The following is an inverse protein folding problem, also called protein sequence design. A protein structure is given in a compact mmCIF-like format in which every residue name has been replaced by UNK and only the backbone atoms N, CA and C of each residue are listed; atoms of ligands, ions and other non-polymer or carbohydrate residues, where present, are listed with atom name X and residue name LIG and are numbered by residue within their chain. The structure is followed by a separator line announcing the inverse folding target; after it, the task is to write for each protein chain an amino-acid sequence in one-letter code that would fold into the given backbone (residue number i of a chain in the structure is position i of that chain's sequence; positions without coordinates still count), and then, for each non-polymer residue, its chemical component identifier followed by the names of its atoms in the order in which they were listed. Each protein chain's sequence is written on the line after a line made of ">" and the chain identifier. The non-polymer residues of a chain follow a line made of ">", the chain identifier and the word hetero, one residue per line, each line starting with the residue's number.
data_IF_918270585083
#
_entry.id   IF_918270585083
#
_cell.length_a   1.000
_cell.length_b   1.000
_cell.length_c   1.000
_cell.angle_alpha   90.00
_cell.angle_beta   90.00
_cell.angle_gamma   90.00
#
_symmetry.space_group_name_H-M   'P 1'
#
loop_
_entity.id
_entity.type
_entity.pdbx_description
1 polymer ?
#
# COMPACT_ATOMS: atom_id res chain seq x y z
N UNK A 1 -9.08 30.01 36.85
CA UNK A 1 -9.15 30.10 35.10
C UNK A 1 -8.29 28.75 34.85
N UNK A 2 -6.75 28.88 35.01
CA UNK A 2 -6.01 27.85 34.54
C UNK A 2 -6.51 26.63 34.38
N UNK A 3 -6.61 26.21 35.70
CA UNK A 3 -7.16 24.62 35.59
C UNK A 3 -8.25 24.08 34.61
N UNK A 4 -9.34 25.19 34.38
CA UNK A 4 -10.69 25.11 33.64
C UNK A 4 -10.01 24.93 32.32
N UNK A 5 -9.47 26.07 31.63
CA UNK A 5 -8.53 25.96 30.39
C UNK A 5 -8.18 24.70 30.25
N UNK A 6 -7.28 24.40 31.44
CA UNK A 6 -6.07 22.86 31.22
C UNK A 6 -7.13 21.67 31.06
N UNK A 7 -8.46 21.58 31.80
CA UNK A 7 -9.60 20.70 31.40
C UNK A 7 -9.65 20.34 30.49
N UNK A 8 -9.99 21.40 29.79
CA UNK A 8 -10.84 22.09 28.37
C UNK A 8 -9.89 21.61 27.05
N UNK A 9 -8.84 21.59 27.42
CA UNK A 9 -7.69 21.32 26.81
C UNK A 9 -7.26 19.67 26.70
N UNK A 10 -7.51 18.87 28.12
CA UNK A 10 -7.12 17.62 27.97
C UNK A 10 -8.48 16.70 27.34
N UNK A 11 -9.74 17.41 27.52
CA UNK A 11 -10.76 16.75 27.09
C UNK A 11 -10.60 16.28 25.41
N UNK A 12 -10.03 18.14 25.09
CA UNK A 12 -10.12 18.30 23.62
C UNK A 12 -8.90 17.10 22.89
N UNK A 13 -7.96 17.08 23.73
CA UNK A 13 -6.98 15.99 23.57
C UNK A 13 -7.36 14.89 23.44
N UNK A 14 -8.01 14.05 24.40
CA UNK A 14 -8.57 12.77 24.96
C UNK A 14 -9.65 12.50 23.82
N UNK A 15 -10.25 13.70 23.28
CA UNK A 15 -11.43 13.43 21.95
C UNK A 15 -10.35 13.28 20.62
N UNK A 16 -9.42 13.63 20.28
CA UNK A 16 -8.82 14.03 19.12
C UNK A 16 -7.95 12.34 19.51
N UNK A 17 -7.77 12.08 20.66
CA UNK A 17 -7.33 10.51 20.33
C UNK A 17 -8.10 9.47 20.27
N UNK A 18 -8.96 9.83 20.76
CA UNK A 18 -10.33 8.66 20.24
C UNK A 18 -10.61 8.32 19.19
N UNK A 19 -10.19 9.95 18.41
CA UNK A 19 -10.69 9.87 16.86
C UNK A 19 -9.61 9.33 15.96
N UNK A 20 -8.36 9.94 16.41
CA UNK A 20 -7.18 8.98 15.81
C UNK A 20 -7.27 7.57 16.06
N UNK A 21 -7.82 6.64 17.28
CA UNK A 21 -8.04 5.07 17.15
C UNK A 21 -8.81 4.82 16.45
N UNK A 22 -10.18 5.60 16.43
CA UNK A 22 -11.02 5.63 15.47
C UNK A 22 -10.67 5.52 13.49
N UNK A 23 -10.18 6.53 13.07
CA UNK A 23 -9.38 6.59 12.00
C UNK A 23 -8.14 4.93 11.91
N UNK A 24 -7.19 4.61 12.90
CA UNK A 24 -6.67 3.81 12.81
C UNK A 24 -7.32 2.53 12.61
N UNK A 25 -7.77 2.17 13.20
CA UNK A 25 -9.00 1.17 13.19
C UNK A 25 -9.61 0.97 12.04
N UNK A 26 -9.95 1.77 11.48
CA UNK A 26 -10.45 2.46 10.23
C UNK A 26 -9.93 1.64 8.78
N UNK A 27 -8.79 2.04 8.79
CA UNK A 27 -7.63 2.33 8.41
C UNK A 27 -6.80 0.74 8.14
N UNK A 28 -6.84 0.04 9.35
CA UNK A 28 -6.69 -1.04 9.36
C UNK A 28 -7.38 -2.48 8.81
N UNK A 29 -8.44 -2.06 8.49
CA UNK A 29 -9.70 -2.98 7.76
C UNK A 29 -8.87 -2.77 5.98
N UNK A 30 -8.41 -1.43 5.43
CA UNK A 30 -8.57 -1.24 4.26
C UNK A 30 -6.97 -1.50 3.63
N UNK A 31 -7.03 -1.23 2.31
CA UNK A 31 -5.39 -0.71 1.70
C UNK A 31 -5.59 0.41 1.50
N UNK A 32 -4.39 0.95 2.63
CA UNK A 32 -3.73 2.08 2.93
C UNK A 32 -2.94 2.99 1.59
N UNK A 33 -3.30 3.91 1.15
CA UNK A 33 -2.03 4.41 0.42
C UNK A 33 -1.39 5.10 1.04
N UNK A 34 0.04 5.32 0.53
CA UNK A 34 1.14 5.55 0.71
C UNK A 34 1.15 7.14 1.73
N UNK A 35 0.49 7.77 1.04
CA UNK A 35 -0.14 9.13 1.87
C UNK A 35 -1.09 9.53 2.49
N UNK A 36 -1.62 8.25 2.75
CA UNK A 36 -2.23 8.50 4.41
C UNK A 36 -1.87 7.50 5.23
N UNK A 37 -0.91 7.62 5.42
CA UNK A 37 0.24 6.86 6.31
C UNK A 37 0.67 7.93 6.99
N UNK A 38 1.52 9.28 6.10
CA UNK A 38 2.21 10.36 6.49
C UNK A 38 1.16 11.41 7.27
N UNK A 39 -0.03 11.33 6.49
CA UNK A 39 -0.97 11.79 7.53
C UNK A 39 -1.25 11.55 9.30
N UNK A 40 -1.38 10.60 9.04
CA UNK A 40 -1.36 9.40 10.35
C UNK A 40 -0.52 9.94 11.22
N UNK A 41 0.74 9.71 10.64
CA UNK A 41 2.12 9.62 11.31
C UNK A 41 1.74 11.42 11.85
N UNK A 42 2.12 12.08 10.95
CA UNK A 42 2.04 13.58 11.39
C UNK A 42 0.52 13.97 12.73
N UNK A 43 -0.34 13.15 12.48
CA UNK A 43 -1.27 12.95 13.27
C UNK A 43 -1.10 12.83 14.90
N UNK A 44 -0.61 11.41 14.58
CA UNK A 44 -0.34 10.68 15.77
C UNK A 44 0.77 11.82 16.44
N UNK A 45 1.70 12.00 16.06
CA UNK A 45 3.06 12.65 16.18
C UNK A 45 2.54 14.24 16.98
N UNK A 46 1.80 14.74 16.40
CA UNK A 46 1.01 15.80 17.08
C UNK A 46 0.17 15.97 18.34
N UNK A 47 -0.36 14.59 18.11
CA UNK A 47 -1.64 14.66 19.38
C UNK A 47 -0.38 13.80 20.72
N UNK A 48 0.38 13.47 20.13
CA UNK A 48 1.86 13.00 21.05
C UNK A 48 2.31 14.19 22.17
N UNK A 49 2.80 15.18 20.72
CA UNK A 49 3.35 16.63 21.34
C UNK A 49 2.88 17.25 21.94
N UNK A 50 0.89 17.58 21.57
CA UNK A 50 0.59 17.91 22.79
C UNK A 50 0.11 17.28 24.19
N UNK A 51 -0.06 16.03 24.19
CA UNK A 51 -0.02 15.96 25.22
C UNK A 51 1.02 15.72 26.30
N UNK A 52 2.14 15.14 25.79
CA UNK A 52 3.19 15.65 26.63
C UNK A 52 3.70 17.07 27.37
N UNK A 53 3.15 18.23 26.38
CA UNK A 53 3.07 19.19 26.80
C UNK A 53 1.94 19.72 27.94
N UNK A 54 0.91 19.30 27.66
CA UNK A 54 -0.37 19.09 28.33
C UNK A 54 0.25 18.63 30.01
N UNK A 55 1.35 17.60 29.91
CA UNK A 55 1.48 16.68 31.30
C UNK A 55 2.25 17.59 31.58
N UNK A 56 3.30 18.06 31.23
CA UNK A 56 4.21 19.02 31.55
C UNK A 56 3.80 20.40 32.05
N UNK A 57 2.83 20.40 31.47
CA UNK A 57 2.01 22.38 32.31
C UNK A 57 1.75 22.06 33.33
N UNK A 58 0.75 21.11 33.39
CA UNK A 58 0.57 20.03 34.85
C UNK A 58 1.63 20.01 36.00
N UNK A 59 2.64 19.58 35.40
CA UNK A 59 3.60 19.39 36.42
C UNK A 59 4.60 20.96 36.86
N UNK A 60 4.07 21.38 35.96
CA UNK A 60 4.54 22.99 36.42
C UNK A 60 3.94 23.68 36.98
N UNK A 61 2.46 23.86 37.38
CA UNK A 61 1.36 24.39 37.89
C UNK A 61 1.69 23.58 39.16
N UNK A 62 1.85 22.27 39.67
CA UNK A 62 1.54 21.41 40.84
C UNK A 62 3.13 21.99 41.11
N UNK A 63 4.31 22.54 40.63
CA UNK A 63 5.68 22.58 40.97
C UNK A 63 5.63 23.77 42.03
N UNK A 64 5.21 25.10 40.96
CA UNK A 64 5.27 26.15 41.25
C UNK A 64 3.53 26.42 42.30
N UNK A 65 3.17 25.81 42.60
CA UNK A 65 1.74 26.10 43.63
C UNK A 65 2.51 25.18 44.96
N UNK A 66 3.40 24.59 45.18
CA UNK A 66 4.29 24.08 46.02
C UNK A 66 5.31 24.88 46.60
N UNK A 67 5.74 25.54 45.66
CA UNK A 67 6.99 25.98 46.05
C UNK A 67 6.91 27.68 45.78
N UNK A 68 6.23 28.60 45.49
CA UNK A 68 5.53 29.75 45.67
C UNK A 68 6.21 30.44 44.36
N UNK A 69 6.81 30.30 43.62
CA UNK A 69 6.98 31.33 42.65
C UNK A 69 6.03 31.51 41.39
N UNK A 70 5.09 31.59 41.63
CA UNK A 70 3.74 32.22 40.81
C UNK A 70 4.17 33.01 39.83
N UNK A 71 5.27 34.11 40.09
CA UNK A 71 5.23 34.55 38.91
C UNK A 71 6.17 34.41 37.84
N UNK A 72 6.81 32.93 37.64
CA UNK A 72 7.48 32.45 37.10
C UNK A 72 7.15 31.12 36.36
N UNK A 73 5.57 30.71 36.52
CA UNK A 73 4.86 30.06 35.73
C UNK A 73 4.54 30.19 34.45
N UNK A 74 4.22 30.82 34.12
CA UNK A 74 3.88 31.54 32.76
C UNK A 74 4.81 31.26 31.82
N UNK A 75 6.56 31.72 32.28
CA UNK A 75 7.77 31.39 32.20
C UNK A 75 7.89 29.66 31.39
N UNK A 76 7.93 29.19 32.47
CA UNK A 76 8.29 27.64 32.58
C UNK A 76 6.64 26.73 32.11
N UNK A 77 6.21 27.42 31.49
CA UNK A 77 4.79 26.79 30.63
C UNK A 77 5.59 26.97 29.33
N UNK A 78 5.79 27.68 28.81
CA UNK A 78 6.30 28.28 27.74
C UNK A 78 7.13 27.93 26.67
N UNK A 79 8.36 27.83 28.34
CA UNK A 79 9.86 27.15 28.30
C UNK A 79 9.65 25.69 28.20
N UNK A 80 8.24 25.47 28.75
CA UNK A 80 8.61 23.42 28.48
C UNK A 80 7.90 23.50 26.98
N UNK A 81 7.22 23.88 27.26
CA UNK A 81 6.42 23.57 25.47
C UNK A 81 7.71 24.26 24.36
N UNK A 82 8.11 24.75 24.14
CA UNK A 82 9.34 25.11 23.03
C UNK A 82 10.40 24.23 23.77
N UNK A 83 10.46 23.68 24.52
CA UNK A 83 11.79 22.27 24.46
C UNK A 83 10.93 21.09 23.97
N UNK A 84 9.60 20.78 25.13
CA UNK A 84 9.42 19.52 24.89
C UNK A 84 8.48 18.73 23.64
N UNK A 85 8.10 20.34 22.71
CA UNK A 85 7.05 19.85 21.64
C UNK A 85 8.17 19.68 20.55
N UNK A 86 9.58 20.29 20.18
CA UNK A 86 10.20 19.66 19.35
C UNK A 86 10.91 18.41 19.69
N UNK A 87 10.98 18.25 21.04
CA UNK A 87 12.17 17.16 21.53
C UNK A 87 11.36 15.98 21.75
N UNK A 88 9.91 15.67 21.74
CA UNK A 88 9.11 14.56 21.00
C UNK A 88 8.97 14.13 19.84
N UNK A 89 8.65 15.36 18.57
CA UNK A 89 8.51 15.40 17.64
C UNK A 89 10.03 14.72 17.16
N UNK A 90 11.15 14.80 17.45
CA UNK A 90 12.37 14.46 16.99
C UNK A 90 12.12 12.65 17.51
N UNK A 91 12.30 12.73 18.99
CA UNK A 91 12.34 11.13 19.52
C UNK A 91 11.22 10.32 18.79
N UNK A 92 9.93 10.97 17.98
CA UNK A 92 9.32 10.22 17.47
C UNK A 92 9.39 9.84 16.46
N UNK A 93 10.25 10.66 15.53
CA UNK A 93 10.62 10.00 14.29
C UNK A 93 11.79 9.11 14.40
N UNK A 94 12.97 9.29 15.03
CA UNK A 94 14.16 8.37 15.19
C UNK A 94 13.78 7.20 15.90
N UNK A 95 13.36 7.01 16.96
CA UNK A 95 12.93 5.98 17.91
C UNK A 95 12.01 5.00 17.49
N UNK A 96 10.96 4.82 16.14
CA UNK A 96 10.29 3.98 15.27
C UNK A 96 11.52 3.09 14.58
N UNK A 97 12.17 4.41 13.90
CA UNK A 97 13.20 3.43 12.45
C UNK A 97 14.03 3.14 13.45
N UNK A 98 14.92 3.62 15.08
CA UNK A 98 16.09 2.74 15.43
C UNK A 98 15.43 1.49 15.73
N UNK A 99 14.44 0.95 16.32
CA UNK A 99 13.48 0.16 16.82
C UNK A 99 13.83 -1.12 15.60
N UNK A 100 13.32 -0.53 14.47
CA UNK A 100 13.33 -1.25 13.44
C UNK A 100 14.18 -1.70 12.33
N UNK A 101 15.59 -0.63 12.34
CA UNK A 101 16.67 -1.11 12.21
C UNK A 101 17.02 -2.02 12.94
N UNK A 102 17.05 -2.08 14.43
CA UNK A 102 17.45 -3.37 15.76
C UNK A 102 16.69 -5.01 15.24
N UNK A 103 15.96 -4.60 14.40
CA UNK A 103 15.15 -6.12 14.57
C UNK A 103 15.99 -7.23 13.99
N UNK A 104 15.73 -8.22 14.45
CA UNK A 104 17.00 -9.52 14.07
C UNK A 104 15.73 -9.93 12.76
N UNK A 105 16.53 -10.66 11.86
CA UNK A 105 16.12 -11.37 10.42
C UNK A 105 14.90 -11.87 10.74
N UNK A 106 14.67 -12.99 12.06
CA UNK A 106 13.42 -13.69 12.36
C UNK A 106 12.54 -12.34 12.74
N UNK A 107 12.58 -11.55 13.12
CA UNK A 107 10.94 -10.60 13.28
C UNK A 107 10.56 -9.94 11.99
N UNK A 108 11.72 -9.51 11.03
CA UNK A 108 11.25 -9.31 9.70
C UNK A 108 10.60 -10.26 9.21
N UNK A 109 10.74 -11.29 8.77
CA UNK A 109 9.61 -12.29 8.15
C UNK A 109 8.29 -12.70 8.99
N UNK A 110 8.50 -12.74 10.42
CA UNK A 110 6.92 -12.60 11.42
C UNK A 110 6.31 -11.42 10.64
N UNK A 111 6.69 -9.85 10.48
CA UNK A 111 6.58 -8.91 9.81
C UNK A 111 5.41 -8.97 8.42
N UNK A 112 6.64 -9.74 7.98
CA UNK A 112 5.83 -10.04 6.14
C UNK A 112 4.86 -10.90 6.66
N UNK A 113 5.20 -12.31 7.49
CA UNK A 113 3.67 -13.56 7.67
C UNK A 113 2.39 -12.23 8.07
N UNK A 114 2.68 -11.60 9.27
CA UNK A 114 1.70 -10.66 9.37
C UNK A 114 1.05 -9.96 8.63
N UNK A 115 1.65 -9.26 7.72
CA UNK A 115 1.37 -8.51 6.53
C UNK A 115 0.50 -9.48 5.47
N UNK A 116 1.05 -10.67 4.66
CA UNK A 116 0.37 -11.90 4.13
C UNK A 116 -1.07 -12.15 4.75
N UNK A 117 -0.98 -12.70 5.90
CA UNK A 117 -1.80 -12.77 6.72
C UNK A 117 -3.40 -12.15 6.56
N UNK A 118 -2.50 -10.87 6.91
CA UNK A 118 -3.71 -9.66 7.10
C UNK A 118 -4.26 -9.66 5.77
N UNK A 119 -3.79 -9.28 4.76
CA UNK A 119 -4.10 -9.21 3.66
C UNK A 119 -5.26 -10.28 2.94
N UNK A 120 -4.53 -11.79 3.43
CA UNK A 120 -5.13 -12.88 2.93
C UNK A 120 -6.50 -12.98 3.75
N UNK A 121 -6.88 -12.40 5.19
CA UNK A 121 -8.13 -12.02 6.03
C UNK A 121 -8.51 -11.08 4.75
N UNK A 122 -8.06 -10.07 4.63
CA UNK A 122 -8.98 -8.88 4.19
C UNK A 122 -9.28 -9.18 2.83
N UNK A 123 -8.84 -9.79 1.62
CA UNK A 123 -9.33 -10.49 0.75
C UNK A 123 -10.50 -11.88 0.70
N UNK A 124 -10.63 -12.48 1.71
CA UNK A 124 -11.47 -13.86 1.95
C UNK A 124 -10.19 -14.73 1.35
N UNK A 125 -9.08 -14.86 1.19
CA UNK A 125 -8.03 -15.78 0.51
C UNK A 125 -7.83 -16.74 1.38
N UNK A 126 -8.10 -16.46 2.86
CA UNK A 126 -7.59 -16.81 3.76
C UNK A 126 -8.59 -17.40 5.37
N UNK A 127 -8.83 -18.17 5.88
CA UNK A 127 -9.68 -18.18 6.84
C UNK A 127 -8.66 -18.65 8.20
N UNK A 128 -8.55 -18.38 9.41
CA UNK A 128 -8.25 -18.76 9.86
C UNK A 128 -9.15 -19.92 11.00
N UNK A 129 -8.78 -21.18 11.07
CA UNK A 129 -9.85 -22.29 11.57
C UNK A 129 -10.58 -22.10 12.88
N UNK A 130 -11.66 -22.22 13.00
CA UNK A 130 -12.53 -22.15 14.61
C UNK A 130 -12.77 -20.19 14.59
N UNK A 131 -12.22 -19.62 14.00
CA UNK A 131 -12.59 -18.08 14.19
C UNK A 131 -13.44 -17.37 13.03
N UNK A 132 -14.80 -17.56 12.84
CA UNK A 132 -15.64 -17.26 12.35
C UNK A 132 -15.64 -15.53 11.40
N UNK A 133 -13.76 -14.84 11.33
CA UNK A 133 -14.08 -13.13 10.97
C UNK A 133 -14.34 -12.76 9.50
N UNK A 134 -15.09 -13.86 8.67
CA UNK A 134 -16.16 -13.25 7.58
C UNK A 134 -16.76 -12.48 8.29
N UNK A 135 -17.87 -12.98 9.18
CA UNK A 135 -18.95 -12.35 9.69
C UNK A 135 -18.92 -10.81 11.01
N UNK A 136 -17.03 -10.62 11.12
CA UNK A 136 -17.06 -9.48 11.57
C UNK A 136 -16.05 -8.72 11.14
N UNK A 137 -15.22 -9.23 10.16
CA UNK A 137 -14.77 -8.27 8.97
C UNK A 137 -15.02 -6.88 9.12
N UNK A 138 -16.58 -6.29 9.07
CA UNK A 138 -16.55 -4.98 8.61
C UNK A 138 -16.80 -4.34 9.84
N UNK A 139 -17.52 -4.98 10.85
CA UNK A 139 -17.58 -4.53 12.28
C UNK A 139 -16.30 -4.24 13.03
N UNK A 140 -16.47 -3.26 14.53
CA UNK A 140 -15.66 -2.43 14.58
C UNK A 140 -14.66 -3.84 15.09
N UNK A 141 -14.87 -4.96 16.04
CA UNK A 141 -14.24 -6.39 16.34
C UNK A 141 -13.50 -6.70 15.91
N UNK A 142 -13.88 -7.36 14.11
CA UNK A 142 -12.71 -7.72 13.24
C UNK A 142 -11.88 -6.88 13.01
N UNK A 143 -11.99 -5.36 12.85
CA UNK A 143 -11.50 -4.54 12.52
C UNK A 143 -10.47 -4.39 13.49
N UNK A 144 -10.45 -4.56 15.15
CA UNK A 144 -9.52 -4.60 16.22
C UNK A 144 -8.87 -6.20 16.31
N UNK A 145 -9.20 -7.21 15.42
CA UNK A 145 -8.87 -8.01 15.70
C UNK A 145 -7.21 -8.31 14.42
N UNK A 146 -7.88 -7.58 13.10
CA UNK A 146 -6.99 -7.20 12.30
C UNK A 146 -5.68 -6.49 12.55
N UNK A 147 -6.23 -5.96 13.51
CA UNK A 147 -5.15 -4.40 13.58
C UNK A 147 -4.15 -4.83 14.80
N UNK A 148 -4.43 -5.95 15.42
CA UNK A 148 -3.89 -6.74 16.92
C UNK A 148 -3.16 -8.23 15.96
N UNK A 149 -3.11 -8.38 15.25
CA UNK A 149 -2.96 -10.02 14.36
C UNK A 149 -1.59 -10.08 14.10
N UNK A 150 -0.96 -8.80 14.22
CA UNK A 150 0.26 -8.58 13.90
C UNK A 150 0.89 -9.13 15.55
N UNK A 151 0.77 -8.83 16.69
CA UNK A 151 0.91 -8.96 18.11
C UNK A 151 0.48 -10.64 18.19
N UNK A 152 -0.57 -10.68 17.65
CA UNK A 152 -0.92 -12.43 18.28
C UNK A 152 -0.15 -13.20 17.45
N UNK A 153 0.12 -13.05 16.30
CA UNK A 153 1.37 -13.97 15.50
C UNK A 153 2.68 -13.85 16.26
N UNK A 154 2.87 -12.51 16.59
CA UNK A 154 4.30 -12.81 17.33
C UNK A 154 4.21 -13.48 18.51
N UNK A 155 3.26 -13.94 19.44
CA UNK A 155 2.90 -14.86 20.37
C UNK A 155 2.88 -16.03 20.29
N UNK A 156 2.05 -16.42 19.16
CA UNK A 156 2.05 -17.67 18.58
C UNK A 156 2.99 -18.59 17.68
N UNK A 157 3.47 -18.90 18.03
CA UNK A 157 4.71 -19.31 16.84
C UNK A 157 4.46 -20.58 15.99
N UNK A 158 3.58 -21.02 17.03
CA UNK A 158 3.19 -22.29 16.10
C UNK A 158 2.31 -22.31 14.67
N UNK A 159 1.42 -21.24 14.79
CA UNK A 159 0.87 -21.11 13.84
C UNK A 159 1.60 -20.51 12.73
N UNK A 160 2.79 -19.56 12.72
CA UNK A 160 3.71 -19.13 12.11
C UNK A 160 4.66 -20.45 11.33
N UNK A 161 4.51 -21.11 12.45
CA UNK A 161 5.86 -22.08 11.36
C UNK A 161 5.18 -22.82 10.84
N UNK A 162 3.52 -23.27 10.68
CA UNK A 162 2.62 -23.93 9.31
C UNK A 162 3.07 -23.12 8.58
N UNK A 163 2.73 -21.68 8.75
CA UNK A 163 2.75 -20.65 7.43
C UNK A 163 4.00 -21.11 6.84
N UNK A 164 5.25 -20.50 7.48
CA UNK A 164 6.42 -20.98 7.13
C UNK A 164 6.97 -22.17 6.26
N UNK A 165 6.34 -23.14 6.35
CA UNK A 165 6.32 -24.69 5.83
C UNK A 165 5.79 -24.42 4.21
N UNK A 166 4.75 -23.49 4.46
CA UNK A 166 4.39 -23.84 3.18
C UNK A 166 3.73 -22.31 2.17
N UNK A 167 4.73 -21.10 2.60
CA UNK A 167 5.16 -19.92 2.40
C UNK A 167 4.24 -19.75 1.05
N UNK A 168 4.55 -20.48 0.15
CA UNK A 168 4.60 -20.44 -1.73
C UNK A 168 3.10 -20.46 -1.86
N UNK A 169 2.83 -21.76 -0.83
CA UNK A 169 1.04 -21.75 -1.63
C UNK A 169 0.33 -20.77 -0.47
N UNK A 170 0.64 -20.56 0.11
CA UNK A 170 -0.11 -19.19 1.70
C UNK A 170 0.03 -18.26 0.53
N UNK A 171 0.90 -17.79 0.24
CA UNK A 171 1.42 -16.44 -0.41
C UNK A 171 0.43 -16.18 -2.08
N UNK A 172 0.72 -17.44 -2.65
CA UNK A 172 -0.44 -17.75 -3.74
C UNK A 172 -1.99 -18.27 -3.60
N UNK A 173 -2.57 -17.97 -2.70
CA UNK A 173 -3.52 -18.10 -2.19
C UNK A 173 -4.04 -16.64 -2.13
N UNK A 174 -3.56 -16.02 -1.18
CA UNK A 174 -3.73 -14.46 -0.80
C UNK A 174 -3.44 -13.61 -2.42
N UNK A 175 -2.52 -13.80 -3.19
CA UNK A 175 -2.43 -13.37 -4.04
C UNK A 175 -3.78 -13.37 -5.42
N UNK A 176 -3.98 -14.85 -5.42
CA UNK A 176 -5.44 -15.10 -6.08
C UNK A 176 -6.41 -14.49 -5.83
N UNK A 177 -6.70 -14.22 -4.17
CA UNK A 177 -7.82 -13.69 -3.89
C UNK A 177 -7.93 -12.29 -4.12
N UNK A 178 -6.78 -11.51 -3.77
CA UNK A 178 -6.30 -9.86 -3.77
C UNK A 178 -6.62 -10.08 -5.38
N UNK A 179 -6.68 -10.66 -6.69
CA UNK A 179 -6.22 -10.78 -7.70
C UNK A 179 -7.97 -10.66 -8.32
N UNK A 180 -8.51 -11.12 -7.67
CA UNK A 180 -9.95 -12.05 -7.68
C UNK A 180 -11.04 -10.64 -7.38
N UNK A 181 -10.73 -9.75 -6.36
CA UNK A 181 -11.48 -9.14 -5.63
C UNK A 181 -11.39 -7.69 -6.45
N UNK A 182 -9.92 -7.50 -6.86
CA UNK A 182 -9.37 -6.19 -7.60
C UNK A 182 -9.67 -6.33 -8.80
N UNK A 183 -10.33 -7.29 -10.24
CA UNK A 183 -10.12 -7.52 -11.50
C UNK A 183 -10.54 -6.43 -11.96
N UNK A 184 -11.57 -5.89 -11.29
CA UNK A 184 -12.50 -4.46 -12.50
C UNK A 184 -11.26 -3.57 -12.46
N UNK A 185 -10.56 -3.35 -11.17
CA UNK A 185 -9.96 -1.79 -10.96
C UNK A 185 -8.27 -2.64 -12.06
N UNK A 186 -7.94 -3.60 -11.59
CA UNK A 186 -6.82 -4.13 -12.55
C UNK A 186 -6.93 -4.02 -14.04
N UNK A 187 -8.19 -4.71 -14.38
CA UNK A 187 -8.71 -4.15 -15.75
C UNK A 187 -8.31 -2.69 -16.31
N UNK A 188 -9.17 -1.88 -15.61
CA UNK A 188 -9.43 -0.63 -15.63
C UNK A 188 -8.29 -0.12 -15.93
N UNK A 189 -6.65 -0.32 -14.89
CA UNK A 189 -5.13 0.28 -15.12
C UNK A 189 -4.65 -0.70 -15.96
N UNK A 190 -5.35 -1.78 -16.50
CA UNK A 190 -4.23 -2.31 -17.31
C UNK A 190 -4.59 -1.65 -19.10
N UNK A 191 -6.13 -1.61 -19.14
CA UNK A 191 -6.77 -0.57 -19.98
C UNK A 191 -6.19 0.67 -20.19
N UNK A 192 -5.84 1.35 -19.37
CA UNK A 192 -5.57 2.96 -19.43
C UNK A 192 -4.04 3.14 -19.22
N UNK A 193 -3.43 2.17 -18.45
CA UNK A 193 -2.12 2.78 -18.82
C UNK A 193 -0.81 1.71 -19.36
N UNK A 194 -1.42 0.56 -19.34
CA UNK A 194 -0.45 -1.08 -20.05
C UNK A 194 -1.01 -1.07 -21.43
N UNK A 195 -1.69 -1.11 -21.52
CA UNK A 195 -2.59 -1.83 -23.23
C UNK A 195 -2.16 -0.38 -24.01
N UNK A 196 -2.33 1.07 -24.54
CA UNK A 196 -1.84 1.61 -25.01
C UNK A 196 -0.72 1.90 -25.33
N UNK A 197 0.27 1.46 -24.37
CA UNK A 197 1.85 1.78 -24.37
C UNK A 197 2.59 0.18 -25.06
N UNK A 198 1.68 -1.06 -24.96
CA UNK A 198 2.03 -2.09 -25.32
C UNK A 198 1.64 -1.85 -26.86
N UNK A 199 0.44 -1.10 -27.19
CA UNK A 199 0.02 -1.27 -28.41
C UNK A 199 1.12 -0.24 -29.69
N UNK A 200 1.45 0.76 -28.89
CA UNK A 200 2.73 2.15 -29.61
C UNK A 200 4.01 0.90 -29.63
N UNK A 201 4.20 -0.41 -28.73
CA UNK A 201 5.47 -0.87 -28.78
C UNK A 201 5.12 -1.66 -30.15
N UNK A 202 3.91 -2.91 -30.27
CA UNK A 202 3.18 -3.14 -31.47
C UNK A 202 3.92 -2.74 -32.56
N UNK A 203 3.13 -1.79 -32.52
CA UNK A 203 3.14 -0.85 -34.03
C UNK A 203 4.68 -0.59 -34.21
N UNK A 204 5.68 -0.03 -34.00
CA UNK A 204 7.16 -0.09 -34.01
C UNK A 204 7.54 -1.03 -33.91
N UNK A 205 7.84 -1.91 -33.11
CA UNK A 205 8.17 -3.71 -33.76
C UNK A 205 7.66 -3.90 -34.83
N UNK A 206 6.62 -3.47 -35.47
CA UNK A 206 6.15 -4.10 -36.89
C UNK A 206 7.42 -3.24 -37.69
N UNK A 207 7.46 -1.73 -37.71
CA UNK A 207 8.17 -1.28 -38.19
C UNK A 207 9.51 -1.33 -38.08
N UNK A 208 10.17 -1.94 -37.08
CA UNK A 208 11.52 -2.26 -37.04
C UNK A 208 11.66 -3.71 -37.68
N UNK A 209 10.83 -4.40 -37.49
CA UNK A 209 10.97 -6.03 -37.94
C UNK A 209 10.95 -6.02 -39.59
N UNK A 210 9.90 -4.76 -40.25
CA UNK A 210 9.97 -4.49 -41.81
C UNK A 210 11.80 -4.04 -42.24
N UNK A 211 12.38 -3.05 -41.46
CA UNK A 211 13.12 -2.62 -41.76
C UNK A 211 14.38 -3.63 -41.68
N UNK A 212 14.11 -4.25 -40.93
CA UNK A 212 15.13 -5.33 -40.67
C UNK A 212 15.13 -6.03 -42.01
N UNK A 213 13.78 -7.08 -42.16
CA UNK A 213 14.02 -7.47 -43.59
C UNK A 213 14.40 -7.23 -44.56
N UNK A 214 14.08 -5.97 -44.76
CA UNK A 214 14.58 -4.70 -45.98
C UNK A 214 16.37 -4.78 -46.09
N UNK A 215 16.41 -4.87 -44.95
CA UNK A 215 18.61 -4.90 -44.84
C UNK A 215 19.01 -3.17 -44.72
N UNK A 216 17.71 -3.03 -44.04
CA UNK A 216 18.55 -1.34 -43.87
C UNK A 216 18.59 -1.20 -42.24
N UNK A 217 19.74 -0.33 -42.59
CA UNK A 217 21.40 -0.19 -41.43
C UNK A 217 20.48 0.35 -40.36
N UNK A 218 20.87 0.38 -39.20
CA UNK A 218 20.35 0.74 -37.34
C UNK A 218 19.28 0.00 -37.11
N UNK A 219 18.70 -1.08 -37.66
CA UNK A 219 17.41 -1.40 -37.04
C UNK A 219 17.75 -2.78 -36.18
N UNK A 220 19.39 -3.03 -36.00
CA UNK A 220 19.87 -4.14 -35.37
C UNK A 220 19.04 -4.31 -34.07
N UNK A 221 19.01 -5.31 -33.46
CA UNK A 221 18.92 -5.58 -31.72
C UNK A 221 19.40 -4.55 -30.78
N UNK A 222 19.41 -3.91 -30.01
CA UNK A 222 20.02 -3.21 -28.83
C UNK A 222 19.45 -3.84 -27.74
N UNK A 223 20.69 -4.04 -26.88
CA UNK A 223 20.39 -4.14 -25.43
C UNK A 223 19.06 -3.21 -24.85
N UNK A 224 18.19 -3.19 -24.15
CA UNK A 224 17.29 -2.35 -22.83
C UNK A 224 18.18 -2.50 -21.72
N UNK A 225 18.34 -1.59 -21.34
CA UNK A 225 18.65 -1.26 -19.49
C UNK A 225 17.32 -1.12 -19.45
N UNK A 226 16.43 -1.76 -18.52
CA UNK A 226 15.43 -1.52 -17.72
C UNK A 226 15.76 -0.59 -16.49
N UNK A 227 14.20 0.37 -16.41
CA UNK A 227 14.70 1.61 -15.72
C UNK A 227 14.77 1.30 -13.87
N UNK A 228 16.10 1.53 -13.35
CA UNK A 228 15.83 1.31 -12.53
C UNK A 228 15.22 2.28 -11.26
N UNK A 229 14.04 1.81 -10.59
CA UNK A 229 13.44 2.87 -10.14
C UNK A 229 14.44 3.88 -8.93
N UNK A 230 15.36 3.54 -9.10
CA UNK A 230 16.27 4.41 -7.88
C UNK A 230 17.03 5.77 -8.77
N UNK A 231 17.26 5.57 -10.12
CA UNK A 231 17.51 6.51 -10.81
C UNK A 231 16.48 7.25 -11.70
N UNK A 232 16.00 8.34 -11.35
CA UNK A 232 15.15 9.02 -12.20
C UNK A 232 16.17 9.50 -13.18
N UNK A 233 15.15 8.31 -14.62
CA UNK A 233 15.43 8.13 -15.90
C UNK A 233 14.42 8.43 -16.51
N UNK A 234 14.36 8.89 -17.24
CA UNK A 234 13.01 9.02 -18.28
C UNK A 234 12.89 7.55 -19.12
N UNK A 235 11.15 6.70 -18.94
CA UNK A 235 11.04 6.55 -19.73
C UNK A 235 11.40 5.50 -21.01
N UNK A 236 12.26 4.27 -21.29
CA UNK A 236 12.15 3.90 -22.42
C UNK A 236 11.05 4.36 -23.59
N UNK A 237 11.14 4.82 -24.79
CA UNK A 237 10.56 5.06 -25.77
C UNK A 237 10.12 3.58 -26.22
N UNK A 238 8.95 3.73 -27.08
CA UNK A 238 8.27 2.25 -27.67
C UNK A 238 9.39 1.56 -28.60
N UNK A 239 10.04 2.75 -29.10
CA UNK A 239 10.86 2.31 -30.28
C UNK A 239 12.38 1.43 -29.58
N UNK A 240 12.62 2.12 -28.17
CA UNK A 240 13.73 1.06 -27.56
C UNK A 240 13.08 -0.15 -27.48
N UNK A 241 11.51 -0.26 -26.48
CA UNK A 241 11.30 -1.33 -26.18
C UNK A 241 11.20 -2.46 -27.56
N UNK A 242 10.84 -1.92 -28.72
CA UNK A 242 10.58 -2.41 -30.08
C UNK A 242 12.29 -3.18 -30.54
N UNK A 243 13.29 -2.12 -30.31
CA UNK A 243 14.92 -2.85 -30.86
C UNK A 243 15.29 -3.85 -29.87
N UNK A 244 14.97 -3.56 -28.91
CA UNK A 244 15.20 -5.12 -27.91
C UNK A 244 14.54 -6.10 -27.72
N UNK A 245 13.54 -6.62 -28.35
CA UNK A 245 12.98 -7.64 -28.72
C UNK A 245 13.30 -7.98 -30.00
N UNK A 246 13.54 -10.02 -29.89
CA UNK A 246 14.34 -10.75 -30.40
C UNK A 246 13.17 -10.21 -32.03
N UNK A 247 13.96 -10.69 -33.12
CA UNK A 247 13.00 -11.11 -34.26
C UNK A 247 12.34 -11.87 -34.56
N UNK A 248 11.11 -12.43 -35.20
CA UNK A 248 10.65 -12.86 -35.85
C UNK A 248 9.34 -13.05 -34.75
N UNK A 249 9.15 -12.20 -33.81
CA UNK A 249 7.47 -12.11 -33.20
C UNK A 249 6.63 -12.10 -34.25
N UNK A 250 5.48 -12.83 -34.11
CA UNK A 250 4.77 -12.88 -35.15
C UNK A 250 3.13 -12.78 -34.76
N UNK A 251 2.82 -12.72 -33.01
CA UNK A 251 1.59 -12.39 -32.51
C UNK A 251 1.78 -11.40 -31.64
N UNK A 252 0.88 -10.53 -31.02
CA UNK A 252 0.78 -10.21 -29.76
C UNK A 252 1.10 -10.73 -28.43
N UNK A 253 0.49 -11.68 -28.44
CA UNK A 253 0.88 -12.78 -27.07
C UNK A 253 2.42 -12.67 -27.08
N UNK A 254 3.52 -13.04 -28.42
CA UNK A 254 4.26 -13.24 -28.24
C UNK A 254 5.43 -12.24 -27.60
N UNK A 255 5.10 -11.17 -28.32
CA UNK A 255 5.24 -9.98 -27.93
C UNK A 255 4.99 -9.25 -26.15
N UNK A 256 4.04 -9.53 -26.11
CA UNK A 256 3.49 -9.64 -24.59
C UNK A 256 4.63 -10.04 -23.90
N UNK A 257 4.80 -11.44 -23.96
CA UNK A 257 5.55 -12.59 -23.22
C UNK A 257 7.02 -12.08 -23.12
N UNK A 258 7.76 -11.23 -23.40
CA UNK A 258 8.99 -10.99 -23.99
C UNK A 258 9.41 -10.24 -22.62
N UNK A 259 10.59 -10.54 -21.95
CA UNK A 259 11.45 -10.06 -20.70
C UNK A 259 10.85 -8.50 -21.01
N UNK A 260 11.50 -7.35 -21.44
CA UNK A 260 11.12 -6.36 -21.82
C UNK A 260 9.53 -5.47 -21.72
N UNK A 261 8.86 -5.95 -22.41
CA UNK A 261 7.32 -5.96 -21.84
C UNK A 261 6.51 -6.26 -20.93
N UNK A 262 7.11 -7.59 -19.79
CA UNK A 262 7.09 -7.75 -19.00
C UNK A 262 7.50 -6.61 -17.65
N UNK A 263 8.72 -6.63 -17.89
CA UNK A 263 9.45 -5.54 -17.50
C UNK A 263 8.74 -4.49 -17.07
N UNK A 264 8.19 -3.71 -18.64
CA UNK A 264 7.79 -2.74 -18.37
C UNK A 264 6.12 -2.70 -17.84
N UNK A 265 5.56 -3.65 -17.64
CA UNK A 265 4.14 -3.58 -17.13
C UNK A 265 4.07 -4.29 -15.63
N UNK A 266 5.69 -4.40 -15.03
CA UNK A 266 5.70 -4.40 -13.95
C UNK A 266 5.77 -2.86 -13.24
N UNK A 267 6.96 -2.30 -13.88
CA UNK A 267 6.87 -1.05 -13.30
C UNK A 267 5.78 -0.21 -13.66
N UNK A 268 4.90 -0.18 -14.52
CA UNK A 268 3.57 0.74 -14.49
C UNK A 268 2.80 0.21 -13.70
N UNK A 269 3.13 -1.20 -13.87
CA UNK A 269 1.67 -1.98 -12.21
C UNK A 269 2.31 -1.51 -11.03
N UNK A 270 3.12 -1.32 -10.43
CA UNK A 270 4.09 -1.34 -9.60
C UNK A 270 4.28 0.14 -8.82
N UNK A 271 4.03 1.06 -9.54
CA UNK A 271 4.22 2.75 -8.75
C UNK A 271 3.14 2.82 -8.23
N UNK A 272 3.31 4.06 -7.47
CA UNK A 272 2.02 4.98 -7.12
C UNK A 272 1.95 6.10 -8.45
N UNK A 273 0.90 5.84 -9.66
CA UNK A 273 0.75 6.99 -10.59
C UNK A 273 0.57 8.14 -10.00
N UNK A 274 1.22 9.27 -10.59
CA UNK A 274 0.86 9.66 -12.37
C UNK A 274 2.34 10.08 -12.78
N UNK A 275 2.26 9.82 -14.08
CA UNK A 275 2.81 10.77 -15.40
C UNK A 275 3.09 9.72 -16.48
N UNK A 276 2.18 10.59 -17.37
CA UNK A 276 2.19 10.24 -18.65
C UNK A 276 0.96 10.95 -18.88
N UNK A 277 0.30 12.18 -19.15
CA UNK A 277 -0.64 13.62 -18.98
C UNK A 277 0.10 14.02 -20.38
N UNK A 278 -0.21 13.61 -21.44
CA UNK A 278 0.45 14.65 -22.39
C UNK A 278 1.41 14.17 -23.62
N UNK A 279 -0.04 13.90 -24.51
CA UNK A 279 0.21 14.15 -26.05
C UNK A 279 -1.55 14.06 -26.87
N UNK A 280 -1.72 14.44 -27.61
CA UNK A 280 -2.67 14.88 -28.04
C UNK A 280 -3.09 13.76 -29.00
N UNK A 281 -4.89 13.37 -28.96
CA UNK A 281 -5.29 12.56 -30.62
C UNK A 281 -6.36 11.44 -30.41
N UNK A 282 -7.73 12.21 -30.84
CA UNK A 282 -9.16 11.84 -30.60
C UNK A 282 -9.54 10.90 -30.09
N UNK A 283 -10.92 10.75 -29.79
CA UNK A 283 -12.27 9.85 -29.72
C UNK A 283 -12.17 8.40 -30.14
N UNK A 284 -12.16 7.28 -29.89
CA UNK A 284 -13.06 6.30 -29.94
C UNK A 284 -13.85 6.11 -28.75
N UNK A 285 -15.06 6.72 -27.85
CA UNK A 285 -16.03 6.28 -27.56
C UNK A 285 -17.26 5.81 -29.01
N UNK A 286 -16.46 4.64 -29.03
CA UNK A 286 -17.52 3.24 -29.69
C UNK A 286 -17.19 2.40 -30.02
N UNK A 287 -17.20 1.23 -29.53
CA UNK A 287 -16.78 -0.31 -29.78
C UNK A 287 -16.20 -1.17 -28.96
N UNK A 288 -16.83 -1.76 -28.29
CA UNK A 288 -17.28 -2.70 -27.33
C UNK A 288 -18.11 -3.26 -26.77
N UNK A 289 -19.18 -3.49 -27.55
CA UNK A 289 -20.50 -4.04 -27.45
C UNK A 289 -20.38 -5.05 -28.76
N UNK A 290 -19.03 -5.73 -28.33
CA UNK A 290 -18.97 -7.59 -28.97
C UNK A 290 -18.06 -7.98 -28.62
N UNK A 291 -18.25 -9.33 -28.22
CA UNK A 291 -16.93 -10.24 -27.99
C UNK A 291 -16.81 -10.24 -26.20
N UNK A 292 -18.26 -10.62 -25.89
CA UNK A 292 -17.91 -11.75 -24.42
C UNK A 292 -18.24 -13.22 -24.72
N UNK A 293 -16.95 -13.75 -24.22
CA UNK A 293 -16.94 -15.40 -24.45
C UNK A 293 -17.84 -15.43 -23.31
N UNK A 294 -18.60 -16.36 -23.69
CA UNK A 294 -19.63 -17.43 -22.07
C UNK A 294 -18.92 -18.00 -21.50
N UNK A 295 -18.60 -17.44 -20.02
CA UNK A 295 -18.01 -18.03 -18.62
C UNK A 295 -19.58 -18.06 -17.99
N UNK A 296 -20.32 -18.84 -18.43
CA UNK A 296 -21.52 -18.79 -17.13
C UNK A 296 -22.53 -19.76 -17.87
N UNK A 297 -21.96 -21.13 -17.93
CA UNK A 297 -23.57 -22.52 -18.02
C UNK A 297 -22.57 -23.71 -17.05
N UNK A 298 -22.07 -23.49 -15.74
CA UNK A 298 -22.02 -25.14 -15.34
C UNK A 298 -21.91 -24.57 -14.28
N UNK A 299 -23.09 -24.60 -13.19
CA UNK A 299 -23.56 -24.74 -11.65
C UNK A 299 -24.90 -23.99 -11.58
N UNK A 300 -25.90 -24.71 -11.70
CA UNK A 300 -27.26 -24.55 -11.31
C UNK A 300 -28.19 -25.23 -12.27
N UNK A 301 -28.52 -26.86 -11.70
CA UNK A 301 -29.23 -27.82 -11.98
C UNK A 301 -29.31 -28.77 -11.39
N UNK A 302 -29.05 -28.70 -9.63
CA UNK A 302 -29.77 -30.39 -9.13
C UNK A 302 -30.12 -29.44 -8.16
N UNK A 303 -31.58 -29.37 -7.67
CA UNK A 303 -32.34 -29.54 -6.86
C UNK A 303 -33.75 -29.43 -6.94
N UNK A 304 -34.66 -30.79 -6.52
CA UNK A 304 -35.76 -30.78 -5.88
C UNK A 304 -36.87 -30.94 -7.20
N UNK A 305 -37.40 -32.12 -7.00
CA UNK A 305 -38.95 -32.91 -6.86
C UNK A 305 -38.95 -33.60 -5.81
N UNK A 306 -39.59 -32.94 -4.86
CA UNK A 306 -40.06 -34.34 -3.57
C UNK A 306 -41.34 -33.78 -3.06
N UNK A 307 -42.30 -34.17 -3.95
CA UNK A 307 -43.97 -34.77 -3.32
C UNK A 307 -44.58 -35.68 -4.09
#
# INVERSE_FOLDING_TARGET
>A
MLLAVLTVLNALCLIGGLLFNAELLNKAGADIPLKNLQALEIYGQSLAAVSVCLAAWRLCIWAHGKWGHQQHLMRSILLSTVVLAPLTWWVQGVVPDAIAEAFPADLRVYSLYAYVTKKGLLYDSVQIPGIPYQEYRDKGEGKAFIANLGVLMSVQGSYVEQIGHNFQGFAQTVFKGYTRRNADRLYSRLQAEVIPVFDDIAREYAKVEALRRSGVAGNKRKPLALPNAALQQDPPSAEDYALAMPSGLRTRQAMANTAQVRGMARHGASGPGPALRGRNGPACHAQSVQHVPQWHRQQHGQRRCAH
#
